data_IF_299751634000
#
_entry.id   IF_299751634000
#
_cell.length_a   1.000
_cell.length_b   1.000
_cell.length_c   1.000
_cell.angle_alpha   90.00
_cell.angle_beta   90.00
_cell.angle_gamma   90.00
#
_symmetry.space_group_name_H-M   'P 1'
#
loop_
_entity.id
_entity.type
_entity.pdbx_description
1 polymer ?
#
# COMPACT_ATOMS: atom_id res chain seq x y z
N UNK A 1 -7.64 3.54 -19.99
CA UNK A 1 -8.07 3.07 -21.41
C UNK A 1 -9.22 2.03 -20.95
N UNK A 2 -10.19 2.54 -21.43
CA UNK A 2 -11.62 2.04 -21.40
C UNK A 2 -11.36 -0.26 -21.91
N UNK A 3 -12.26 -0.42 -20.72
CA UNK A 3 -11.95 -1.95 -21.17
C UNK A 3 -13.71 -2.34 -21.46
N UNK A 4 -13.00 -2.59 -23.30
CA UNK A 4 -14.38 -2.61 -23.52
C UNK A 4 -14.83 -4.59 -23.36
N UNK A 5 -16.06 -4.51 -23.16
CA UNK A 5 -16.62 -5.51 -22.99
C UNK A 5 -16.03 -6.49 -24.22
N UNK A 6 -15.76 -8.43 -23.79
CA UNK A 6 -14.82 -9.57 -24.88
C UNK A 6 -15.72 -9.39 -25.97
N UNK A 7 -17.40 -9.02 -26.02
CA UNK A 7 -18.19 -9.39 -26.96
C UNK A 7 -17.58 -8.65 -28.47
N UNK A 8 -17.38 -7.19 -27.91
CA UNK A 8 -17.22 -6.26 -28.75
C UNK A 8 -15.49 -6.48 -29.22
N UNK A 9 -14.70 -7.36 -28.82
CA UNK A 9 -13.52 -7.25 -29.88
C UNK A 9 -13.43 -8.21 -30.95
N UNK A 10 -14.48 -8.79 -31.57
CA UNK A 10 -14.25 -9.39 -32.47
C UNK A 10 -15.09 -8.80 -33.65
N UNK A 11 -16.37 -7.76 -33.45
CA UNK A 11 -16.49 -7.15 -34.14
C UNK A 11 -15.54 -5.86 -34.52
N UNK A 12 -14.84 -5.37 -33.24
CA UNK A 12 -13.62 -4.50 -33.87
C UNK A 12 -12.71 -4.86 -34.87
N UNK A 13 -12.14 -5.97 -34.36
CA UNK A 13 -11.39 -7.04 -35.54
C UNK A 13 -11.67 -6.64 -36.89
N UNK A 14 -13.15 -7.11 -37.32
CA UNK A 14 -13.52 -7.09 -38.31
C UNK A 14 -13.65 -6.18 -39.10
N UNK A 15 -13.91 -5.46 -38.35
CA UNK A 15 -14.43 -3.99 -39.08
C UNK A 15 -13.11 -3.46 -39.48
N UNK A 16 -11.81 -3.49 -38.62
CA UNK A 16 -10.59 -3.24 -38.82
C UNK A 16 -9.88 -4.03 -39.92
N UNK A 17 -10.43 -5.26 -40.49
CA UNK A 17 -9.70 -6.12 -41.29
C UNK A 17 -9.16 -4.77 -42.95
N UNK A 18 -10.43 -4.69 -43.51
CA UNK A 18 -10.16 -4.26 -44.07
C UNK A 18 -9.26 -2.76 -44.62
N UNK A 19 -8.65 -2.66 -43.68
CA UNK A 19 -7.80 -1.18 -43.73
C UNK A 19 -6.51 -1.63 -43.70
N UNK A 20 -6.07 -3.18 -44.01
CA UNK A 20 -4.51 -3.89 -44.04
C UNK A 20 -3.90 -2.82 -42.93
N UNK A 21 -2.59 -2.61 -43.48
CA UNK A 21 -1.77 -2.43 -43.15
C UNK A 21 -1.12 -0.98 -42.49
N UNK A 22 -2.83 -0.22 -42.90
CA UNK A 22 -2.65 1.49 -42.59
C UNK A 22 -2.95 1.55 -41.14
N UNK A 23 -1.36 2.13 -40.81
CA UNK A 23 -1.82 1.79 -39.09
C UNK A 23 -2.15 3.25 -38.47
N UNK A 24 -1.86 4.17 -39.08
CA UNK A 24 -2.91 5.59 -39.10
C UNK A 24 -4.46 5.21 -39.05
N UNK A 25 -5.14 4.98 -40.21
CA UNK A 25 -6.52 4.50 -40.19
C UNK A 25 -6.87 3.44 -38.90
N UNK A 26 -6.44 2.56 -39.08
CA UNK A 26 -6.48 1.26 -37.88
C UNK A 26 -6.33 2.22 -36.81
N UNK A 27 -5.69 2.85 -36.53
CA UNK A 27 -5.87 4.13 -35.09
C UNK A 27 -7.19 4.43 -35.23
N UNK A 28 -7.44 5.24 -36.41
CA UNK A 28 -8.45 6.22 -36.54
C UNK A 28 -9.78 5.37 -36.04
N UNK A 29 -9.94 4.34 -36.65
CA UNK A 29 -11.17 3.48 -37.06
C UNK A 29 -11.30 2.78 -35.63
N UNK A 30 -10.18 2.52 -35.48
CA UNK A 30 -10.25 1.44 -34.21
C UNK A 30 -10.58 2.70 -32.70
N UNK A 31 -10.63 4.03 -32.84
CA UNK A 31 -10.73 4.86 -31.51
C UNK A 31 -12.26 5.05 -31.68
N UNK A 32 -12.60 5.54 -33.28
CA UNK A 32 -13.95 5.72 -33.15
C UNK A 32 -14.71 4.32 -32.77
N UNK A 33 -14.55 3.26 -33.49
CA UNK A 33 -15.60 2.08 -33.08
C UNK A 33 -15.57 1.86 -31.75
N UNK A 34 -14.37 2.48 -30.71
CA UNK A 34 -14.53 2.31 -29.21
C UNK A 34 -15.32 3.39 -28.73
N UNK A 35 -15.28 4.59 -29.12
CA UNK A 35 -16.54 4.90 -28.64
C UNK A 35 -17.69 4.90 -29.29
N UNK A 36 -17.87 4.75 -30.07
CA UNK A 36 -19.86 4.07 -30.26
C UNK A 36 -19.86 2.96 -29.50
N UNK A 37 -18.98 2.11 -29.37
CA UNK A 37 -19.84 0.71 -28.62
C UNK A 37 -19.68 1.22 -27.48
N UNK A 38 -18.91 2.31 -26.70
CA UNK A 38 -18.86 2.38 -25.34
C UNK A 38 -19.87 3.19 -24.94
N UNK A 39 -20.79 4.07 -26.34
CA UNK A 39 -21.54 4.94 -25.50
C UNK A 39 -23.10 4.60 -25.65
N UNK A 40 -23.20 2.80 -25.56
CA UNK A 40 -24.31 2.39 -25.79
C UNK A 40 -24.50 1.62 -24.34
N UNK A 41 -23.45 1.79 -23.28
CA UNK A 41 -23.59 1.73 -21.94
C UNK A 41 -23.43 2.35 -21.20
N UNK A 42 -24.33 3.43 -21.50
CA UNK A 42 -24.36 4.43 -20.84
C UNK A 42 -25.26 3.89 -19.13
N UNK A 43 -24.94 2.69 -18.89
CA UNK A 43 -24.78 2.74 -17.53
C UNK A 43 -23.70 3.66 -16.68
N UNK A 44 -24.68 4.52 -16.13
CA UNK A 44 -23.80 5.69 -15.06
C UNK A 44 -22.19 4.76 -14.44
N UNK A 45 -21.17 5.09 -14.81
CA UNK A 45 -19.88 4.56 -14.20
C UNK A 45 -20.22 4.06 -12.61
N UNK A 46 -20.07 3.47 -11.58
CA UNK A 46 -20.16 3.08 -10.59
C UNK A 46 -19.46 4.11 -9.54
N UNK A 47 -20.28 4.75 -8.97
CA UNK A 47 -19.37 6.17 -7.77
C UNK A 47 -18.21 5.03 -6.90
N UNK A 48 -16.83 5.66 -7.55
CA UNK A 48 -15.82 5.15 -7.30
C UNK A 48 -14.52 6.14 -6.85
N UNK A 49 -13.75 6.03 -5.60
CA UNK A 49 -13.13 6.72 -5.16
C UNK A 49 -11.81 6.07 -5.03
N UNK A 50 -10.28 6.02 -5.66
CA UNK A 50 -9.51 4.96 -6.01
C UNK A 50 -7.86 6.04 -5.48
N UNK A 51 -7.46 5.08 -4.73
CA UNK A 51 -6.09 5.89 -4.48
C UNK A 51 -4.57 4.67 -5.06
N UNK A 52 -3.70 5.41 -5.56
CA UNK A 52 -2.92 5.21 -6.31
C UNK A 52 -1.32 6.27 -5.92
N UNK A 53 -0.62 4.75 -5.18
CA UNK A 53 1.18 5.83 -4.56
C UNK A 53 1.32 5.47 -5.84
N UNK A 54 2.26 6.32 -6.47
CA UNK A 54 3.34 6.37 -7.75
C UNK A 54 4.42 5.52 -7.12
N UNK A 55 4.92 4.80 -7.88
CA UNK A 55 6.61 4.24 -7.50
C UNK A 55 7.21 4.98 -7.65
N UNK A 56 8.10 5.19 -6.65
CA UNK A 56 9.02 5.76 -6.82
C UNK A 56 9.25 7.00 -6.73
N UNK A 57 7.90 7.16 -5.49
CA UNK A 57 7.37 8.54 -5.68
C UNK A 57 7.02 9.25 -4.38
N UNK A 58 7.26 9.79 -3.63
CA UNK A 58 6.18 10.71 -2.67
C UNK A 58 5.03 11.14 -3.10
N UNK A 59 4.73 11.11 -4.08
CA UNK A 59 3.65 11.51 -4.57
C UNK A 59 2.53 10.08 -5.10
N UNK A 60 1.06 10.38 -4.69
CA UNK A 60 0.35 9.91 -5.26
C UNK A 60 -1.14 9.92 -6.14
N UNK A 61 -1.74 9.16 -6.71
CA UNK A 61 -3.10 9.84 -7.34
C UNK A 61 -4.50 9.24 -7.02
N UNK A 62 -5.55 10.25 -6.52
CA UNK A 62 -6.68 10.33 -6.29
C UNK A 62 -7.72 10.40 -6.94
N UNK A 63 -8.59 9.10 -7.49
CA UNK A 63 -9.43 9.27 -8.62
C UNK A 63 -10.80 9.13 -8.47
N UNK A 64 -11.56 9.98 -8.54
CA UNK A 64 -13.07 9.90 -7.97
C UNK A 64 -14.25 10.27 -8.99
N UNK A 65 -14.49 9.35 -9.17
CA UNK A 65 -15.77 8.84 -10.05
C UNK A 65 -17.14 9.21 -9.63
N UNK A 66 -17.92 10.07 -9.73
CA UNK A 66 -19.16 10.46 -9.29
C UNK A 66 -19.89 11.37 -10.27
N UNK A 67 -20.93 11.75 -9.98
CA UNK A 67 -21.80 12.64 -10.87
C UNK A 67 -21.03 13.95 -11.64
N UNK A 68 -21.20 14.37 -12.58
CA UNK A 68 -20.82 15.02 -13.47
C UNK A 68 -20.75 16.74 -12.87
N UNK A 69 -21.58 16.74 -12.15
CA UNK A 69 -22.20 18.36 -11.84
C UNK A 69 -21.25 18.24 -10.37
N UNK A 70 -21.16 16.99 -9.32
CA UNK A 70 -20.43 17.18 -8.32
C UNK A 70 -19.04 17.34 -8.46
N UNK A 71 -18.83 16.06 -9.29
CA UNK A 71 -17.19 16.30 -9.81
C UNK A 71 -16.56 18.30 -9.93
N UNK A 72 -17.60 18.16 -10.80
CA UNK A 72 -17.12 19.88 -11.38
C UNK A 72 -17.27 20.85 -10.04
N UNK A 73 -18.03 20.81 -9.28
CA UNK A 73 -18.41 21.63 -7.87
C UNK A 73 -17.16 21.43 -7.07
N UNK A 74 -16.36 20.25 -7.52
CA UNK A 74 -15.38 19.87 -6.07
C UNK A 74 -13.82 20.69 -6.65
N UNK A 75 -13.86 20.71 -8.04
CA UNK A 75 -12.76 20.73 -8.77
C UNK A 75 -12.97 22.58 -8.77
N UNK A 76 -13.96 23.45 -8.66
CA UNK A 76 -14.49 24.32 -9.37
C UNK A 76 -13.70 25.35 -7.32
N UNK A 77 -14.37 24.28 -6.09
CA UNK A 77 -13.92 25.30 -5.15
C UNK A 77 -12.48 24.97 -4.92
N UNK A 78 -11.83 23.76 -5.44
CA UNK A 78 -10.52 23.73 -5.14
C UNK A 78 -9.78 24.56 -6.07
N UNK A 79 -9.82 24.83 -6.76
CA UNK A 79 -9.47 25.87 -7.81
C UNK A 79 -9.75 27.52 -7.68
N UNK A 80 -10.91 27.50 -6.69
CA UNK A 80 -11.16 28.89 -5.95
C UNK A 80 -10.48 29.22 -4.62
N UNK A 81 -10.06 27.87 -3.95
CA UNK A 81 -8.83 28.09 -2.65
C UNK A 81 -7.69 28.02 -3.42
N UNK A 82 -7.50 27.64 -4.38
CA UNK A 82 -6.18 28.13 -4.98
C UNK A 82 -5.66 28.04 -6.37
N UNK A 83 -5.52 28.90 -6.72
CA UNK A 83 -6.11 29.35 -8.13
C UNK A 83 -4.58 28.63 -8.93
N UNK A 84 -3.15 28.69 -8.26
CA UNK A 84 -2.01 28.49 -9.09
C UNK A 84 -2.16 26.69 -8.84
N UNK A 85 -2.56 26.05 -7.72
CA UNK A 85 -2.79 24.48 -8.34
C UNK A 85 -3.84 24.04 -7.01
N UNK A 86 -4.84 24.00 -8.04
CA UNK A 86 -6.20 23.18 -7.73
C UNK A 86 -5.91 21.60 -7.06
N UNK A 87 -4.61 21.34 -7.19
CA UNK A 87 -5.03 19.81 -6.50
C UNK A 87 -4.31 20.45 -5.08
N UNK A 88 -3.65 21.51 -4.61
CA UNK A 88 -3.64 22.32 -3.07
C UNK A 88 -4.58 22.38 -2.55
N UNK A 89 -5.48 22.84 -3.35
CA UNK A 89 -6.76 23.72 -2.89
C UNK A 89 -7.43 22.77 -2.65
N UNK A 90 -7.42 21.70 -3.74
CA UNK A 90 -8.62 20.34 -2.52
C UNK A 90 -7.70 19.82 -1.68
N UNK A 91 -6.54 19.61 -1.29
CA UNK A 91 -6.09 18.96 -0.33
C UNK A 91 -6.24 20.06 1.14
N UNK A 92 -5.90 21.13 0.34
CA UNK A 92 -6.35 22.21 1.73
C UNK A 92 -8.05 22.09 1.95
N UNK A 93 -8.84 21.87 1.44
CA UNK A 93 -10.25 21.88 1.42
C UNK A 93 -10.70 20.04 2.42
N UNK A 94 -10.04 19.06 1.95
CA UNK A 94 -10.24 17.88 2.51
C UNK A 94 -9.36 17.65 3.66
N UNK A 95 -8.41 18.75 4.01
CA UNK A 95 -7.79 18.26 5.60
C UNK A 95 -8.15 19.51 6.15
N UNK A 96 -8.76 20.12 5.98
CA UNK A 96 -9.18 21.76 6.87
C UNK A 96 -10.56 20.55 8.26
N UNK A 97 -10.18 21.36 9.37
CA UNK A 97 -10.93 20.75 10.20
C UNK A 97 -12.14 20.79 10.32
N UNK A 98 -13.30 19.92 10.12
CA UNK A 98 -14.58 19.85 10.46
C UNK A 98 -15.15 20.25 11.80
N UNK A 99 -16.24 20.50 11.67
CA UNK A 99 -16.89 20.93 13.12
C UNK A 99 -16.98 19.27 14.46
N UNK A 100 -16.59 18.32 13.54
CA UNK A 100 -16.26 16.90 14.46
C UNK A 100 -17.67 16.02 14.06
N UNK A 101 -18.17 16.47 12.81
CA UNK A 101 -18.95 15.98 12.13
C UNK A 101 -18.76 14.58 11.21
N UNK A 102 -17.17 14.62 10.85
CA UNK A 102 -16.89 13.83 10.16
C UNK A 102 -16.48 12.49 11.26
N UNK A 103 -16.78 11.63 10.39
CA UNK A 103 -15.66 10.45 11.00
C UNK A 103 -14.05 10.40 11.30
N UNK A 104 -13.68 9.77 12.44
CA UNK A 104 -12.52 10.19 12.75
C UNK A 104 -11.63 8.97 11.95
N UNK A 105 -10.40 9.46 11.28
CA UNK A 105 -9.48 8.58 10.48
C UNK A 105 -8.40 7.78 11.59
N UNK A 106 -8.65 7.25 11.96
CA UNK A 106 -6.86 7.12 12.32
C UNK A 106 -5.54 7.53 12.36
N UNK A 107 -5.00 8.51 13.06
CA UNK A 107 -3.47 8.85 12.74
C UNK A 107 -2.59 8.04 12.05
N UNK A 108 -1.84 8.16 11.10
CA UNK A 108 -0.94 7.23 10.81
C UNK A 108 0.15 7.00 12.00
N UNK A 109 1.01 5.90 11.60
CA UNK A 109 2.02 6.13 12.05
C UNK A 109 3.12 5.91 11.46
N UNK A 110 4.35 6.59 11.55
CA UNK A 110 5.31 6.92 10.23
C UNK A 110 6.60 5.84 11.17
N UNK A 111 7.53 5.13 9.87
CA UNK A 111 8.58 4.44 10.52
C UNK A 111 9.83 5.25 10.19
N UNK A 112 9.97 5.69 11.43
CA UNK A 112 11.33 6.11 11.48
C UNK A 112 12.29 5.45 11.93
N UNK A 113 13.33 5.01 11.18
CA UNK A 113 14.61 4.52 11.73
C UNK A 113 15.01 5.19 12.82
N UNK A 114 15.82 4.36 13.78
CA UNK A 114 16.50 5.88 14.38
C UNK A 114 17.61 4.59 14.95
N UNK A 115 19.11 5.85 14.42
CA UNK A 115 20.15 5.14 14.05
C UNK A 115 20.78 5.99 14.76
N UNK A 116 22.35 5.94 15.41
CA UNK A 116 23.45 7.19 15.07
C UNK A 116 24.22 7.50 13.95
N UNK A 117 24.25 7.19 13.41
CA UNK A 117 24.25 7.34 11.67
C UNK A 117 23.41 8.41 11.19
N UNK A 118 22.29 8.73 11.57
CA UNK A 118 20.92 9.53 11.53
C UNK A 118 22.15 11.27 11.23
N UNK A 119 22.53 11.03 12.73
CA UNK A 119 23.43 11.98 12.79
C UNK A 119 24.74 12.74 12.14
N UNK A 120 25.01 11.72 11.26
CA UNK A 120 26.26 11.79 10.44
C UNK A 120 25.58 12.89 9.30
N UNK A 121 24.48 12.85 8.67
CA UNK A 121 23.51 12.71 7.23
C UNK A 121 23.47 14.79 7.39
N UNK A 122 23.83 15.13 6.38
CA UNK A 122 23.67 17.00 6.07
C UNK A 122 22.04 17.01 5.97
N UNK A 123 21.63 18.42 6.80
CA UNK A 123 20.18 18.61 6.30
C UNK A 123 19.94 18.28 5.17
N UNK A 124 20.47 18.48 3.83
CA UNK A 124 20.08 18.98 2.43
C UNK A 124 19.54 16.77 2.47
N UNK A 125 20.38 16.13 2.82
CA UNK A 125 20.43 13.97 3.17
C UNK A 125 18.92 13.73 4.26
N UNK A 126 19.18 14.35 4.79
CA UNK A 126 18.11 13.84 5.81
C UNK A 126 16.51 14.45 5.45
N UNK A 127 17.10 15.49 4.24
CA UNK A 127 15.56 16.22 3.97
C UNK A 127 14.81 15.50 2.47
N UNK A 128 16.41 14.46 2.20
CA UNK A 128 15.39 13.48 1.08
C UNK A 128 14.74 11.86 1.63
N UNK A 129 15.32 11.58 2.77
CA UNK A 129 14.52 10.27 3.04
C UNK A 129 13.72 10.16 2.92
N UNK A 130 12.97 9.18 2.28
CA UNK A 130 11.44 9.22 2.39
C UNK A 130 10.84 8.06 3.48
N UNK A 131 10.02 8.01 4.31
CA UNK A 131 9.77 7.34 5.13
C UNK A 131 8.30 6.45 4.61
N UNK A 132 7.96 5.21 5.21
CA UNK A 132 6.95 4.51 4.86
C UNK A 132 5.54 4.96 6.21
N UNK A 133 4.71 5.26 5.72
CA UNK A 133 3.53 5.30 7.17
C UNK A 133 2.18 3.60 6.91
N UNK A 134 2.14 3.20 7.91
CA UNK A 134 0.63 2.41 7.91
C UNK A 134 0.03 2.60 7.43
N UNK A 135 -0.66 4.04 6.75
CA UNK A 135 -1.34 3.68 5.70
C UNK A 135 -1.25 3.61 4.49
N UNK A 136 -0.09 3.49 4.29
CA UNK A 136 0.35 3.38 2.80
C UNK A 136 0.73 4.59 2.17
N UNK A 137 1.10 5.51 2.84
CA UNK A 137 1.64 6.84 2.42
C UNK A 137 2.73 6.84 2.31
N UNK A 138 3.47 7.49 1.75
CA UNK A 138 5.60 7.84 1.97
C UNK A 138 5.69 9.24 2.10
N UNK A 139 6.69 9.74 2.68
CA UNK A 139 6.50 11.03 3.31
C UNK A 139 7.97 11.59 3.98
N UNK A 140 8.55 12.41 3.13
CA UNK A 140 9.89 12.69 3.18
C UNK A 140 10.45 13.40 4.66
N UNK A 141 11.53 13.18 4.82
CA UNK A 141 12.41 14.04 5.96
C UNK A 141 12.09 15.42 6.01
N UNK A 142 11.67 16.45 4.84
CA UNK A 142 11.40 17.63 4.81
C UNK A 142 10.19 17.60 5.55
N UNK A 143 9.14 16.66 4.90
CA UNK A 143 7.61 17.45 5.31
C UNK A 143 7.59 16.46 6.72
N UNK A 144 8.09 15.10 7.27
CA UNK A 144 8.17 15.63 8.31
C UNK A 144 8.60 16.63 9.45
N UNK A 145 9.85 17.39 9.29
CA UNK A 145 9.60 18.19 10.15
C UNK A 145 8.77 19.22 9.65
N UNK A 146 8.54 19.79 8.81
CA UNK A 146 7.10 20.60 8.46
C UNK A 146 6.03 20.30 9.48
N UNK A 147 5.77 18.87 9.33
CA UNK A 147 4.65 18.48 10.21
C UNK A 147 4.44 18.55 11.29
N UNK A 148 3.31 18.76 12.11
CA UNK A 148 2.44 18.86 13.44
C UNK A 148 2.20 17.56 13.55
N UNK A 149 3.60 16.98 14.27
CA UNK A 149 3.49 15.46 14.68
C UNK A 149 3.21 15.46 16.40
N UNK A 150 1.96 14.41 16.74
CA UNK A 150 2.32 14.39 18.18
C UNK A 150 3.29 14.32 19.23
N UNK A 151 2.93 14.51 20.46
CA UNK A 151 3.78 14.55 21.56
C UNK A 151 4.69 13.13 21.94
N UNK A 152 3.67 12.17 21.81
CA UNK A 152 3.40 10.60 22.05
C UNK A 152 4.04 9.89 20.73
N UNK A 153 4.72 8.74 21.46
CA UNK A 153 4.82 8.17 20.11
C UNK A 153 5.43 6.91 20.57
N UNK A 154 5.34 5.58 19.55
CA UNK A 154 5.53 4.51 20.05
C UNK A 154 7.19 3.77 19.45
N UNK A 155 8.14 3.38 20.06
CA UNK A 155 9.06 2.88 20.05
C UNK A 155 8.86 1.29 19.69
N UNK A 156 9.58 1.16 18.58
CA UNK A 156 9.50 -0.58 17.96
C UNK A 156 11.31 -0.78 18.29
N UNK A 157 11.78 -1.49 19.28
CA UNK A 157 12.75 -2.04 18.89
C UNK A 157 13.12 -3.91 18.16
N UNK A 158 13.92 -3.24 17.05
CA UNK A 158 14.67 -4.35 16.14
C UNK A 158 15.41 -4.73 16.02
N UNK A 159 15.74 -6.22 16.50
CA UNK A 159 16.98 -6.50 15.96
C UNK A 159 16.95 -7.49 14.56
N UNK A 160 17.81 -6.85 13.86
CA UNK A 160 17.41 -8.15 12.46
C UNK A 160 18.53 -9.31 12.60
N UNK A 161 19.26 -9.69 13.86
CA UNK A 161 19.79 -10.94 13.93
C UNK A 161 19.05 -11.53 14.95
N UNK A 162 17.93 -11.12 15.71
CA UNK A 162 17.27 -12.06 16.05
C UNK A 162 15.43 -11.59 15.82
N UNK A 163 14.81 -10.91 14.60
CA UNK A 163 13.89 -10.77 14.21
C UNK A 163 12.53 -11.08 14.82
N UNK A 164 12.79 -12.43 15.40
CA UNK A 164 11.69 -12.91 16.48
C UNK A 164 11.40 -12.08 17.69
N UNK A 165 12.21 -11.46 18.20
CA UNK A 165 12.20 -10.31 19.19
C UNK A 165 12.10 -9.23 19.25
N UNK A 166 11.48 -9.06 17.72
CA UNK A 166 10.71 -7.50 18.01
C UNK A 166 10.05 -7.09 19.31
N UNK A 167 10.31 -5.71 19.72
CA UNK A 167 9.21 -5.55 20.40
C UNK A 167 9.31 -4.01 20.47
N UNK A 168 7.81 -3.85 21.07
CA UNK A 168 6.93 -2.65 21.19
C UNK A 168 6.94 -2.27 22.40
N UNK A 169 7.62 -0.79 22.51
CA UNK A 169 7.80 -0.01 24.03
C UNK A 169 6.60 1.19 24.07
N UNK A 170 5.44 1.03 24.59
CA UNK A 170 4.99 2.16 24.81
C UNK A 170 5.59 3.03 25.84
N UNK A 171 5.40 4.31 26.01
CA UNK A 171 5.63 5.28 27.37
C UNK A 171 4.74 4.97 28.31
N UNK A 172 3.38 5.08 28.39
CA UNK A 172 2.32 4.73 28.74
C UNK A 172 1.66 3.02 28.95
N UNK A 173 2.42 2.43 29.74
CA UNK A 173 1.44 1.31 30.00
C UNK A 173 0.24 1.07 31.10
N UNK A 174 -0.55 0.86 30.60
CA UNK A 174 -1.62 0.69 31.15
C UNK A 174 -2.03 -1.23 30.76
N UNK A 175 -2.53 -1.89 32.26
CA UNK A 175 -2.48 -3.12 32.55
C UNK A 175 -3.60 -4.07 32.13
N UNK A 176 -4.14 -3.51 30.66
CA UNK A 176 -5.79 -4.16 30.20
C UNK A 176 -5.15 -4.92 28.93
N UNK A 177 -6.14 -5.89 28.97
CA UNK A 177 -5.28 -7.44 27.78
C UNK A 177 -6.05 -6.86 26.81
N UNK A 178 -6.92 -5.64 26.10
CA UNK A 178 -7.19 -5.34 25.31
C UNK A 178 -5.80 -4.77 24.53
N UNK A 179 -5.23 -4.17 25.27
CA UNK A 179 -3.92 -3.28 24.50
C UNK A 179 -3.28 -4.38 24.02
N UNK A 180 -3.04 -5.63 24.36
CA UNK A 180 -2.11 -6.27 23.66
C UNK A 180 -2.44 -6.51 21.78
N UNK A 181 -3.71 -6.66 21.63
CA UNK A 181 -4.09 -7.22 20.36
C UNK A 181 -3.87 -5.70 19.59
N UNK A 182 -4.39 -4.30 19.76
CA UNK A 182 -3.54 -3.33 18.92
C UNK A 182 -2.23 -3.04 19.47
N UNK A 183 -1.42 -3.22 20.31
CA UNK A 183 0.23 -3.63 19.97
C UNK A 183 0.28 -4.44 18.97
N UNK A 184 0.02 -5.26 19.27
CA UNK A 184 0.00 -6.62 18.04
C UNK A 184 -0.08 -6.12 16.73
N UNK A 185 -1.15 -5.51 16.43
CA UNK A 185 -1.64 -4.98 15.49
C UNK A 185 -0.36 -3.54 14.80
N UNK A 186 -0.38 -2.86 15.86
CA UNK A 186 0.65 -2.04 15.33
C UNK A 186 2.24 -2.73 14.91
N UNK A 187 2.34 -3.38 15.54
CA UNK A 187 3.92 -4.29 15.90
C UNK A 187 3.56 -4.67 14.42
N UNK A 188 2.53 -5.25 13.74
CA UNK A 188 2.48 -5.95 12.79
C UNK A 188 2.35 -4.68 11.18
N UNK A 189 2.32 -3.89 11.79
CA UNK A 189 2.08 -2.69 10.95
C UNK A 189 3.37 -1.82 10.42
N UNK A 190 3.77 -1.72 11.57
CA UNK A 190 5.44 -1.20 11.25
C UNK A 190 6.29 -1.88 10.82
N UNK A 191 6.22 -3.37 11.04
CA UNK A 191 6.76 -4.54 10.10
C UNK A 191 6.87 -4.29 8.58
N UNK A 192 5.30 -4.02 7.99
CA UNK A 192 4.52 -4.07 6.85
C UNK A 192 3.58 -2.70 6.71
N UNK A 193 4.17 -1.74 6.51
CA UNK A 193 3.34 -0.68 6.19
C UNK A 193 2.01 -0.69 5.40
N UNK A 194 2.52 -2.12 4.74
CA UNK A 194 1.53 -2.42 3.15
C UNK A 194 1.15 -4.10 3.85
N UNK A 195 0.37 -4.29 2.71
CA UNK A 195 -0.03 -5.97 2.66
C UNK A 195 1.46 -6.75 1.96
N UNK A 196 2.24 -7.33 2.46
CA UNK A 196 3.54 -7.59 2.39
C UNK A 196 3.26 -8.89 0.88
N UNK A 197 2.22 -9.22 0.37
CA UNK A 197 1.69 -10.32 -0.42
C UNK A 197 2.58 -9.56 -1.85
N UNK A 198 3.76 -9.84 -2.64
CA UNK A 198 3.91 -8.88 -3.99
C UNK A 198 2.99 -8.36 -4.92
N UNK A 199 3.25 -6.87 -4.86
CA UNK A 199 2.31 -6.40 -6.38
C UNK A 199 0.96 -5.66 -5.18
N UNK A 200 0.93 -5.87 -3.98
CA UNK A 200 0.14 -5.18 -3.40
C UNK A 200 0.43 -4.02 -2.36
N UNK A 201 -0.55 -3.29 -2.78
CA UNK A 201 -0.48 -2.04 -2.18
C UNK A 201 -1.34 -1.27 -0.91
N UNK A 202 -2.42 -2.69 -0.32
CA UNK A 202 -3.42 -2.38 0.55
C UNK A 202 -2.29 -1.67 1.76
N UNK A 203 -2.95 -0.90 2.30
CA UNK A 203 -2.55 -0.12 3.84
C UNK A 203 -2.34 -1.18 4.62
N UNK A 204 -1.58 -1.24 5.86
CA UNK A 204 -1.67 -2.25 6.78
C UNK A 204 -2.86 -1.95 8.00
N UNK A 205 -3.13 -0.83 7.85
CA UNK A 205 -4.24 0.03 8.34
C UNK A 205 -5.96 -0.93 7.88
N UNK A 206 -6.09 -1.33 6.79
CA UNK A 206 -6.92 -1.95 5.96
C UNK A 206 -6.73 -3.58 6.14
N UNK A 207 -5.52 -3.87 6.68
CA UNK A 207 -5.54 -5.70 6.50
C UNK A 207 -5.86 -6.01 8.14
N UNK A 208 -5.90 -7.15 7.98
CA UNK A 208 -6.32 -8.48 8.81
C UNK A 208 -5.15 -9.47 9.21
N UNK A 209 -5.46 -9.61 10.60
CA UNK A 209 -3.99 -10.71 11.32
C UNK A 209 -4.54 -11.66 10.62
N UNK A 210 -3.40 -12.33 10.39
CA UNK A 210 -3.43 -13.52 10.12
C UNK A 210 -1.67 -14.52 10.27
N UNK A 211 -3.13 -15.60 10.58
CA UNK A 211 -1.70 -16.77 11.22
C UNK A 211 -0.78 -17.37 10.16
N UNK A 212 0.59 -17.35 10.39
CA UNK A 212 1.97 -17.77 9.22
C UNK A 212 1.26 -19.31 8.96
N UNK A 213 1.41 -19.93 10.32
CA UNK A 213 1.08 -21.07 10.80
C UNK A 213 -0.41 -21.48 11.30
N UNK A 214 -1.58 -21.71 10.75
CA UNK A 214 -2.91 -21.85 10.70
C UNK A 214 -3.39 -22.52 12.02
N UNK A 215 -4.41 -21.81 13.17
CA UNK A 215 -4.62 -22.49 14.49
C UNK A 215 -4.81 -23.66 14.08
N UNK A 216 -5.50 -24.56 13.17
CA UNK A 216 -6.25 -25.68 12.59
C UNK A 216 -5.07 -26.75 12.22
N UNK A 217 -3.53 -26.20 12.41
CA UNK A 217 -2.78 -27.10 12.42
C UNK A 217 -1.91 -26.70 13.46
N UNK A 218 -2.19 -26.45 14.62
CA UNK A 218 -1.29 -26.14 15.80
C UNK A 218 -0.67 -24.72 15.87
N UNK A 219 -0.91 -23.53 15.00
CA UNK A 219 -0.10 -22.22 14.88
C UNK A 219 -0.78 -21.14 16.44
N UNK A 220 0.03 -21.03 16.96
CA UNK A 220 0.12 -20.33 18.08
C UNK A 220 -0.55 -18.68 17.67
N UNK A 221 -0.94 -18.37 18.68
CA UNK A 221 -1.07 -16.85 18.38
C UNK A 221 -0.20 -15.77 19.31
N UNK A 222 1.05 -15.59 18.40
CA UNK A 222 2.37 -15.02 19.02
C UNK A 222 3.00 -14.72 18.05
N UNK A 223 3.57 -13.17 17.73
CA UNK A 223 3.23 -12.12 17.18
C UNK A 223 4.66 -13.11 16.32
N UNK A 224 5.46 -13.88 16.24
CA UNK A 224 6.31 -14.56 15.27
C UNK A 224 5.60 -15.52 14.11
N UNK A 225 4.37 -15.76 14.54
CA UNK A 225 3.62 -16.56 13.94
C UNK A 225 2.10 -15.65 13.05
N UNK A 226 2.45 -14.11 13.48
CA UNK A 226 1.53 -13.34 12.96
C UNK A 226 2.05 -12.25 12.17
N UNK A 227 1.19 -11.99 10.95
CA UNK A 227 1.29 -11.08 9.84
C UNK A 227 0.10 -10.41 9.22
N UNK A 228 -0.17 -9.57 8.89
CA UNK A 228 -1.22 -8.77 8.06
C UNK A 228 -1.33 -8.87 7.02
N UNK A 229 -2.51 -9.62 6.21
CA UNK A 229 -2.73 -9.53 4.56
C UNK A 229 -3.93 -8.63 4.34
N UNK A 230 -4.10 -8.13 3.44
CA UNK A 230 -5.35 -7.58 2.89
C UNK A 230 -6.26 -8.83 2.83
N UNK A 231 -7.87 -8.35 2.73
CA UNK A 231 -9.00 -9.70 3.22
C UNK A 231 -8.53 -10.19 1.79
N UNK A 232 -8.40 -9.88 0.17
CA UNK A 232 -7.85 -10.48 -1.04
C UNK A 232 -6.91 -11.68 -0.76
N UNK A 233 -6.57 -10.98 -0.08
CA UNK A 233 -4.65 -12.38 -0.15
C UNK A 233 -4.65 -12.95 1.14
N UNK A 234 -5.45 -12.70 2.12
CA UNK A 234 -5.98 -13.16 3.30
C UNK A 234 -6.77 -14.65 2.62
N UNK A 235 -7.75 -14.36 1.77
CA UNK A 235 -8.55 -15.09 1.64
C UNK A 235 -7.94 -16.20 0.41
N UNK A 236 -6.64 -16.24 0.10
CA UNK A 236 -6.30 -16.70 -1.08
C UNK A 236 -4.51 -17.34 -0.44
N UNK A 237 -4.31 -17.12 0.71
CA UNK A 237 -3.47 -18.02 1.80
C UNK A 237 -3.84 -19.58 1.18
N UNK A 238 -2.46 -20.14 0.85
CA UNK A 238 -2.82 -21.60 1.58
C UNK A 238 -2.75 -21.88 2.65
N UNK A 239 -3.36 -22.52 3.20
CA UNK A 239 -3.44 -22.95 4.91
C UNK A 239 -2.28 -24.12 4.90
N UNK A 240 -3.00 -25.28 3.54
CA UNK A 240 -2.14 -26.86 4.12
C UNK A 240 -1.13 -26.36 3.38
N UNK A 241 0.07 -26.69 3.52
CA UNK A 241 1.28 -27.01 2.59
C UNK A 241 1.21 -28.00 1.82
N UNK A 242 0.50 -29.13 2.19
CA UNK A 242 0.53 -30.69 1.41
C UNK A 242 -0.53 -30.30 0.02
N UNK A 243 -1.53 -29.32 0.15
CA UNK A 243 -2.39 -29.22 -0.96
C UNK A 243 -2.36 -27.73 -1.24
N UNK A 244 -1.05 -27.11 -2.34
CA UNK A 244 -1.25 -25.89 -2.61
C UNK A 244 -2.05 -25.69 -3.80
N UNK A 245 -2.39 -24.33 -3.55
CA UNK A 245 -3.60 -24.20 -5.02
C UNK A 245 -2.96 -22.15 -5.51
N UNK A 246 -2.86 -21.48 -4.65
CA UNK A 246 -2.24 -19.82 -4.82
C UNK A 246 -1.08 -19.65 -4.28
N UNK A 247 -0.53 -20.52 -3.54
CA UNK A 247 1.00 -19.98 -2.64
C UNK A 247 0.51 -19.47 -1.15
N UNK A 248 1.57 -19.62 -0.37
CA UNK A 248 1.50 -18.91 0.64
C UNK A 248 2.67 -17.92 1.26
N UNK A 249 2.17 -17.24 2.22
CA UNK A 249 3.02 -16.54 2.73
C UNK A 249 3.83 -17.17 3.91
N UNK A 250 5.32 -16.23 4.11
CA UNK A 250 5.78 -17.52 5.05
C UNK A 250 7.11 -16.43 5.22
N UNK A 251 7.55 -16.36 7.02
CA UNK A 251 8.52 -15.42 6.93
C UNK A 251 9.74 -16.15 7.20
N UNK A 252 10.89 -15.43 6.52
CA UNK A 252 12.52 -16.34 6.69
C UNK A 252 13.13 -15.15 7.20
N UNK A 253 13.79 -15.47 8.14
CA UNK A 253 14.54 -14.14 8.82
C UNK A 253 14.11 -12.90 8.90
N UNK A 254 12.68 -12.92 9.63
CA UNK A 254 12.26 -11.79 10.25
C UNK A 254 11.68 -11.25 8.31
N UNK A 255 11.59 -11.37 7.55
CA UNK A 255 11.07 -10.65 5.87
C UNK A 255 9.78 -11.78 5.57
N UNK A 256 9.01 -11.26 5.49
CA UNK A 256 7.64 -12.05 4.91
C UNK A 256 7.78 -12.15 3.24
N UNK A 257 7.48 -13.20 3.00
CA UNK A 257 7.56 -13.67 1.47
C UNK A 257 6.30 -14.56 0.73
N UNK A 258 6.19 -14.34 -0.40
CA UNK A 258 5.23 -15.24 -0.86
C UNK A 258 5.93 -16.30 -1.34
N UNK A 259 5.46 -17.62 -0.93
CA UNK A 259 6.04 -18.93 -1.34
C UNK A 259 4.89 -19.53 -3.01
N UNK A 260 5.15 -19.37 -3.85
CA UNK A 260 4.32 -19.32 -4.97
C UNK A 260 4.26 -21.41 -5.09
N UNK A 261 2.75 -21.49 -5.42
CA UNK A 261 1.97 -23.01 -4.73
C UNK A 261 2.77 -23.59 -6.42
N UNK A 262 2.89 -23.17 -7.41
CA UNK A 262 3.79 -23.87 -9.00
C UNK A 262 5.15 -23.94 -8.10
N UNK A 263 5.78 -23.39 -7.70
CA UNK A 263 7.72 -23.43 -7.13
C UNK A 263 7.80 -22.08 -7.69
N UNK A 264 9.35 -22.14 -7.36
CA UNK A 264 10.10 -20.81 -8.01
C UNK A 264 10.38 -20.20 -7.12
N UNK A 265 11.20 -18.99 -7.09
CA UNK A 265 11.98 -18.41 -5.57
C UNK A 265 10.64 -18.13 -4.82
N UNK A 266 10.85 -17.48 -3.97
CA UNK A 266 10.02 -16.60 -3.22
C UNK A 266 10.36 -15.29 -3.51
N UNK A 267 9.12 -14.47 -3.35
CA UNK A 267 8.93 -13.25 -3.56
C UNK A 267 8.82 -12.17 -2.78
N UNK A 268 9.64 -11.22 -2.53
CA UNK A 268 9.07 -9.99 -1.65
C UNK A 268 7.82 -8.94 -2.66
N UNK A 269 7.39 -8.63 -1.26
CA UNK A 269 6.89 -7.07 -1.90
C UNK A 269 7.63 -5.86 -2.17
N UNK A 270 7.61 -5.61 -3.29
CA UNK A 270 8.65 -4.66 -4.22
C UNK A 270 7.71 -3.17 -4.08
N UNK A 271 6.73 -2.82 -3.27
CA UNK A 271 5.98 -1.59 -3.01
C UNK A 271 7.08 -0.76 -2.36
N UNK A 272 6.97 0.57 -2.85
CA UNK A 272 7.98 1.75 -2.60
C UNK A 272 7.61 1.27 -0.26
N UNK A 273 6.25 1.61 -0.67
CA UNK A 273 5.67 1.83 1.19
C UNK A 273 6.54 0.42 1.68
N UNK A 274 6.30 -0.83 1.14
CA UNK A 274 7.11 -1.79 1.98
C UNK A 274 8.43 -2.07 1.96
N UNK A 275 9.29 -1.10 1.51
CA UNK A 275 10.57 -0.99 1.55
C UNK A 275 11.10 -0.49 2.67
N UNK A 276 10.48 0.62 3.54
CA UNK A 276 10.14 1.32 4.55
C UNK A 276 9.40 0.80 5.81
N UNK A 277 9.34 -0.97 5.75
CA UNK A 277 9.29 -1.51 7.05
C UNK A 277 10.14 -1.76 7.87
N UNK A 278 9.91 -2.02 8.78
CA UNK A 278 11.02 -1.67 10.72
C UNK A 278 12.34 -2.94 10.33
N UNK A 279 11.98 -3.93 9.82
CA UNK A 279 12.70 -4.98 9.61
C UNK A 279 13.55 -4.49 8.63
N UNK A 280 12.74 -4.20 7.51
CA UNK A 280 13.69 -4.07 5.71
C UNK A 280 14.74 -3.15 5.97
N UNK A 281 14.22 -1.82 7.17
CA UNK A 281 15.26 -0.55 8.07
C UNK A 281 16.38 -1.17 8.38
N UNK A 282 15.55 -1.98 9.14
CA UNK A 282 17.20 -2.10 10.17
C UNK A 282 18.06 -3.22 9.49
N UNK A 283 17.87 -4.01 8.57
CA UNK A 283 18.46 -4.64 7.33
C UNK A 283 19.23 -4.05 6.79
N UNK A 284 18.78 -3.03 6.31
CA UNK A 284 19.18 -2.09 5.69
C UNK A 284 20.33 -1.47 5.93
N UNK A 285 20.03 -0.75 7.07
CA UNK A 285 20.68 -0.31 7.85
C UNK A 285 22.06 -0.93 8.29
N UNK A 286 22.25 -2.20 8.50
CA UNK A 286 23.72 -2.84 9.06
C UNK A 286 23.79 -3.58 7.47
N UNK A 287 23.79 -3.41 6.08
CA UNK A 287 24.33 -4.01 4.86
C UNK A 287 23.80 -5.83 4.86
N UNK A 288 22.89 -5.90 5.23
CA UNK A 288 22.29 -7.40 5.75
C UNK A 288 21.10 -6.95 4.23
N UNK A 289 21.25 -8.51 3.83
CA UNK A 289 20.51 -8.81 2.60
C UNK A 289 19.28 -9.34 2.82
N UNK A 290 18.73 -8.07 1.64
CA UNK A 290 16.71 -7.89 1.96
C UNK A 290 16.33 -9.37 1.15
N UNK A 291 17.04 -9.89 0.01
CA UNK A 291 16.27 -10.71 -1.17
C UNK A 291 17.24 -12.07 -0.41
N UNK A 292 16.61 -13.13 -0.22
CA UNK A 292 16.82 -14.17 0.56
C UNK A 292 17.67 -15.14 -0.69
N UNK A 293 19.02 -15.33 -0.31
CA UNK A 293 19.63 -16.44 -1.07
C UNK A 293 18.77 -17.67 -1.38
N UNK A 294 19.02 -18.16 -2.43
CA UNK A 294 18.04 -19.38 -2.65
C UNK A 294 18.66 -20.52 -1.79
N UNK A 295 18.18 -21.40 -1.53
CA UNK A 295 18.71 -22.23 -0.57
C UNK A 295 19.05 -23.00 -1.17
N UNK A 296 20.50 -23.18 -0.90
CA UNK A 296 21.36 -24.01 -1.71
C UNK A 296 21.62 -25.80 -1.55
#
# INVERSE_FOLDING_TARGET
>A
MVKLPKKHAWTIREALVPYGRDITTINAEGARLIQELSTHXADNPDKKLTYRAXXXSTFATLTLTAESSRVKQIYDRAKATDKTCPADGLVKLALSESDGSLPTVGKPLFVLPFTMDFMGYTEEERNKFVFSATNGATITGKEIVEAELEKEGIIALVSPLAPENFGLYSFEMTEESRFADVLEFINQSIRNPVCPHPGCSTPASECQVHHIWPVKLGGKTVSSNLMLLCKFFNGRNDDDPDTPMYGRMVRIDGLEYWKPAFGGPLQLNMHPCAQGGAVRLARMQLGMPIDPSPPG
#
